data_IF_730457397917
#
_entry.id   IF_730457397917
#
_cell.length_a   1.000
_cell.length_b   1.000
_cell.length_c   1.000
_cell.angle_alpha   90.00
_cell.angle_beta   90.00
_cell.angle_gamma   90.00
#
_symmetry.space_group_name_H-M   'P 1'
#
loop_
_entity.id
_entity.type
_entity.pdbx_description
1 polymer ?
#
# COMPACT_ATOMS: atom_id res chain seq x y z
N UNK A 1 -13.39 11.46 -9.99
CA UNK A 1 -14.51 11.38 -9.22
C UNK A 1 -13.96 10.72 -7.50
N UNK A 2 -14.81 11.08 -7.09
CA UNK A 2 -14.16 11.37 -5.53
C UNK A 2 -14.66 9.91 -4.96
N UNK A 3 -13.74 9.21 -4.54
CA UNK A 3 -14.55 7.86 -3.72
C UNK A 3 -14.28 7.61 -2.35
N UNK A 4 -15.05 7.28 -1.26
CA UNK A 4 -15.15 6.73 0.24
C UNK A 4 -14.85 5.34 0.27
N UNK A 5 -13.63 4.92 1.07
CA UNK A 5 -13.77 3.54 1.05
C UNK A 5 -13.24 3.38 2.60
N UNK A 6 -13.57 2.49 2.99
CA UNK A 6 -13.07 1.91 4.39
C UNK A 6 -11.92 0.58 4.25
N UNK A 7 -10.96 1.13 4.88
CA UNK A 7 -9.78 -0.15 4.30
C UNK A 7 -9.68 -0.71 6.00
N UNK A 8 -9.97 -2.30 5.89
CA UNK A 8 -9.46 -3.07 6.87
C UNK A 8 -8.34 -3.69 6.36
N UNK A 9 -7.25 -3.32 7.08
CA UNK A 9 -6.01 -4.22 6.73
C UNK A 9 -5.37 -4.20 8.04
N UNK A 10 -4.13 -5.64 7.70
CA UNK A 10 -3.33 -6.43 8.57
C UNK A 10 -2.09 -5.89 7.98
N UNK A 11 -1.09 -5.10 8.63
CA UNK A 11 0.33 -5.40 8.00
C UNK A 11 1.19 -5.46 8.83
N UNK A 12 2.55 -6.09 7.83
CA UNK A 12 3.69 -6.84 8.44
C UNK A 12 5.04 -5.90 8.07
N UNK A 13 5.61 -5.79 8.95
CA UNK A 13 7.09 -5.09 8.75
C UNK A 13 8.11 -6.49 8.45
N UNK A 14 8.66 -6.85 7.25
CA UNK A 14 9.69 -8.05 6.55
C UNK A 14 10.49 -8.04 5.79
N UNK A 15 11.64 -8.31 6.02
CA UNK A 15 12.60 -8.07 5.12
C UNK A 15 12.14 -8.65 3.56
N UNK A 16 12.73 -7.61 2.60
CA UNK A 16 12.16 -7.74 0.89
C UNK A 16 13.18 -9.22 0.76
N UNK A 17 14.40 -9.37 0.88
CA UNK A 17 15.05 -10.20 0.06
C UNK A 17 14.28 -11.94 1.26
N UNK A 18 14.15 -11.76 2.57
CA UNK A 18 12.77 -12.93 2.73
C UNK A 18 11.51 -13.47 2.28
N UNK A 19 10.76 -12.37 1.98
CA UNK A 19 9.90 -12.05 1.34
C UNK A 19 9.66 -12.91 -0.02
N UNK A 20 10.57 -12.25 -0.88
CA UNK A 20 10.69 -12.92 -2.50
C UNK A 20 11.10 -13.88 -2.62
N UNK A 21 12.01 -14.68 -1.47
CA UNK A 21 12.54 -16.42 -1.60
C UNK A 21 11.19 -17.02 -1.46
N UNK A 22 10.40 -16.61 -0.28
CA UNK A 22 9.10 -17.02 0.52
C UNK A 22 7.83 -17.39 -0.40
N UNK A 23 8.13 -16.22 -1.42
CA UNK A 23 6.87 -16.36 -2.59
C UNK A 23 7.28 -16.80 -3.42
N UNK A 24 8.25 -17.40 -3.84
CA UNK A 24 9.10 -18.00 -5.06
C UNK A 24 9.09 -19.91 -4.42
N UNK A 25 9.20 -20.01 -3.29
CA UNK A 25 9.44 -21.15 -2.96
C UNK A 25 8.15 -21.92 -2.59
N UNK A 26 7.00 -21.12 -2.09
CA UNK A 26 5.66 -21.61 -2.09
C UNK A 26 4.88 -21.07 -3.29
N UNK A 27 5.25 -20.73 -4.15
CA UNK A 27 4.73 -20.84 -5.77
C UNK A 27 3.73 -19.77 -5.45
N UNK A 28 3.86 -18.55 -4.77
CA UNK A 28 2.76 -17.79 -5.34
C UNK A 28 2.34 -17.05 -5.85
N UNK A 29 1.36 -17.12 -6.54
CA UNK A 29 1.15 -16.36 -7.72
C UNK A 29 1.22 -14.75 -8.12
N UNK A 30 1.71 -13.82 -8.62
CA UNK A 30 2.00 -12.87 -8.87
C UNK A 30 0.82 -12.43 -9.91
N UNK A 31 -0.09 -11.33 -9.49
CA UNK A 31 -0.95 -11.01 -9.89
C UNK A 31 -0.67 -10.08 -11.30
N UNK A 32 -0.24 -8.91 -10.06
CA UNK A 32 0.40 -7.59 -10.72
C UNK A 32 1.08 -6.79 -9.83
N UNK A 33 1.71 -5.87 -10.41
CA UNK A 33 3.13 -4.93 -10.04
C UNK A 33 2.79 -3.57 -10.91
N UNK A 34 3.15 -2.61 -9.69
CA UNK A 34 2.70 -1.15 -9.58
C UNK A 34 4.36 -0.75 -9.21
N UNK A 35 4.71 0.30 -10.10
CA UNK A 35 5.67 0.97 -9.32
C UNK A 35 4.50 2.74 -8.83
N UNK A 36 5.10 2.93 -7.15
CA UNK A 36 4.21 4.18 -6.91
C UNK A 36 5.20 5.22 -6.56
N UNK A 37 4.90 6.52 -7.00
CA UNK A 37 5.26 7.28 -6.15
C UNK A 37 4.40 8.37 -5.47
N UNK A 38 4.68 8.57 -4.21
CA UNK A 38 4.06 8.89 -3.29
C UNK A 38 4.48 10.03 -2.70
N UNK A 39 3.96 11.35 -2.09
CA UNK A 39 4.38 12.58 -1.28
C UNK A 39 3.54 12.52 -0.12
N UNK A 40 3.93 12.16 1.08
CA UNK A 40 3.08 12.59 2.11
C UNK A 40 3.18 14.02 2.13
N UNK A 41 1.98 14.76 2.68
CA UNK A 41 1.73 16.11 2.58
C UNK A 41 1.54 16.98 3.83
N UNK A 42 0.29 16.14 4.34
CA UNK A 42 0.05 17.13 5.74
C UNK A 42 -0.37 16.19 6.59
N UNK A 43 -0.23 16.20 7.42
CA UNK A 43 -0.65 15.40 8.97
C UNK A 43 -1.01 15.75 10.11
N UNK A 44 -2.05 15.50 10.68
CA UNK A 44 -2.50 16.32 11.77
C UNK A 44 -3.41 15.56 12.63
N UNK A 45 -4.15 16.20 13.38
CA UNK A 45 -5.23 15.22 14.53
C UNK A 45 -6.31 15.64 15.04
N UNK A 46 -7.66 15.29 14.33
CA UNK A 46 -9.23 15.98 15.09
C UNK A 46 -9.30 14.79 15.49
N UNK A 47 -9.78 15.38 17.05
CA UNK A 47 -10.61 14.52 17.93
C UNK A 47 -9.75 13.63 18.02
N UNK A 48 -10.54 12.20 18.10
CA UNK A 48 -9.93 11.17 18.43
C UNK A 48 -9.11 10.42 16.72
N UNK A 49 -9.36 11.25 16.05
CA UNK A 49 -8.30 10.39 14.78
C UNK A 49 -7.38 11.54 14.39
N UNK A 50 -6.39 10.41 13.91
CA UNK A 50 -5.34 11.31 12.78
C UNK A 50 -5.62 11.00 11.34
N UNK A 51 -5.46 12.21 10.68
CA UNK A 51 -5.59 12.44 9.50
C UNK A 51 -3.86 12.23 8.94
N UNK A 52 -3.82 11.89 7.05
CA UNK A 52 -2.71 12.30 6.66
C UNK A 52 -2.96 12.43 5.56
N UNK A 53 -2.69 13.45 4.53
CA UNK A 53 -2.51 13.50 2.58
C UNK A 53 -1.53 12.80 2.10
N UNK A 54 -2.02 12.90 0.76
CA UNK A 54 -0.88 12.54 0.20
C UNK A 54 -1.30 12.83 -1.27
N UNK A 55 -0.16 13.04 -2.33
CA UNK A 55 -0.70 12.63 -3.53
C UNK A 55 0.27 11.49 -4.33
N UNK A 56 -0.44 10.60 -4.83
CA UNK A 56 0.06 9.36 -5.52
C UNK A 56 -0.19 9.35 -6.85
N UNK A 57 1.26 8.87 -7.66
CA UNK A 57 0.88 8.41 -9.14
C UNK A 57 1.49 7.21 -8.91
N UNK A 58 0.78 6.25 -9.46
CA UNK A 58 0.76 4.67 -9.96
C UNK A 58 0.80 4.40 -11.57
N UNK A 59 1.86 3.38 -11.52
CA UNK A 59 2.22 2.91 -12.94
C UNK A 59 2.49 1.30 -12.81
N UNK A 60 1.37 0.81 -13.28
CA UNK A 60 1.09 -0.55 -14.04
C UNK A 60 2.13 -1.25 -14.73
N UNK A 61 3.66 -2.06 -14.00
CA UNK A 61 4.62 -2.65 -14.87
C UNK A 61 4.50 -4.26 -15.36
N UNK A 62 3.30 -4.58 -14.67
CA UNK A 62 2.56 -5.98 -14.57
C UNK A 62 1.25 -6.43 -14.15
N UNK A 63 0.76 -7.52 -15.22
CA UNK A 63 1.21 -7.76 -16.39
C UNK A 63 1.07 -6.92 -17.45
N UNK A 64 2.27 -6.86 -18.27
CA UNK A 64 2.89 -5.89 -19.69
C UNK A 64 1.19 -5.49 -20.10
N UNK A 65 0.79 -4.69 -20.15
CA UNK A 65 -0.75 -4.15 -20.45
C UNK A 65 -0.23 -3.25 -21.90
N UNK A 66 0.09 -4.15 -22.95
CA UNK A 66 0.63 -3.34 -24.35
C UNK A 66 0.60 -2.44 -24.44
N UNK A 67 1.67 -1.67 -23.21
CA UNK A 67 2.60 -0.20 -23.50
C UNK A 67 1.65 1.01 -23.27
N UNK A 68 0.20 0.55 -22.61
CA UNK A 68 -1.23 1.90 -22.33
C UNK A 68 -0.02 1.92 -21.23
N UNK A 69 0.14 2.73 -20.91
CA UNK A 69 0.86 3.98 -19.62
C UNK A 69 -0.39 5.10 -19.53
N UNK A 70 -1.53 4.26 -18.57
CA UNK A 70 -2.55 4.91 -18.16
C UNK A 70 -1.88 5.21 -16.41
N UNK A 71 -0.85 6.04 -16.37
CA UNK A 71 -0.37 6.38 -14.74
C UNK A 71 -1.53 6.88 -14.04
N UNK A 72 -2.47 6.34 -12.94
CA UNK A 72 -3.24 7.26 -12.38
C UNK A 72 -2.39 7.82 -11.23
N UNK A 73 -3.15 9.49 -11.05
CA UNK A 73 -2.80 9.96 -10.49
C UNK A 73 -3.77 10.54 -9.43
N UNK A 74 -3.73 10.62 -7.78
CA UNK A 74 -4.73 10.43 -6.77
C UNK A 74 -4.07 11.51 -5.54
N UNK A 75 -5.02 12.38 -5.36
CA UNK A 75 -4.75 12.87 -3.61
C UNK A 75 -5.53 11.78 -2.91
N UNK A 76 -5.18 11.86 -1.48
CA UNK A 76 -5.90 11.25 -0.63
C UNK A 76 -5.83 11.37 0.43
N UNK A 77 -6.90 11.49 1.43
CA UNK A 77 -6.74 11.98 2.77
C UNK A 77 -7.11 10.56 3.10
N UNK A 78 -6.31 10.00 4.17
CA UNK A 78 -6.55 8.84 5.37
C UNK A 78 -6.89 9.09 6.14
N UNK A 79 -7.88 8.97 7.63
CA UNK A 79 -7.75 8.46 8.41
C UNK A 79 -8.12 7.86 9.21
N UNK A 80 -7.27 7.37 10.22
CA UNK A 80 -7.15 6.86 11.58
C UNK A 80 -7.43 6.94 13.10
N UNK A 81 -8.19 5.81 13.37
CA UNK A 81 -8.45 6.04 15.13
C UNK A 81 -6.81 5.77 15.67
N UNK A 82 -6.97 6.86 16.60
CA UNK A 82 -5.51 6.63 17.84
C UNK A 82 -5.62 5.70 18.40
N UNK A 83 -5.75 4.59 18.19
CA UNK A 83 -5.95 3.66 19.18
C UNK A 83 -4.00 2.26 18.64
N UNK A 84 -3.51 2.74 19.50
CA UNK A 84 -1.91 2.38 19.72
C UNK A 84 -2.23 0.94 19.74
N UNK A 85 -3.26 -0.13 20.41
CA UNK A 85 -2.67 -1.15 20.15
C UNK A 85 -3.53 -2.40 19.43
N UNK A 86 -3.16 -2.03 18.04
CA UNK A 86 -4.01 -3.29 17.00
C UNK A 86 -3.40 -2.91 16.14
N UNK A 87 -2.64 -4.24 15.73
CA UNK A 87 -2.23 -4.32 14.26
C UNK A 87 -3.07 -4.27 12.90
N UNK A 88 -4.75 -4.24 13.22
CA UNK A 88 -5.31 -4.04 12.89
C UNK A 88 -5.59 -2.61 12.42
N UNK A 89 -5.65 -1.69 11.51
CA UNK A 89 -5.69 -0.68 10.41
C UNK A 89 -7.63 -0.27 10.26
N UNK A 90 -8.28 0.24 11.19
CA UNK A 90 -10.04 -0.01 10.76
C UNK A 90 -9.40 1.78 9.86
N UNK A 91 -9.03 2.52 9.08
CA UNK A 91 -9.45 3.40 7.98
C UNK A 91 -9.96 3.58 7.39
N UNK A 92 -10.43 4.92 7.67
CA UNK A 92 -11.20 5.42 6.18
C UNK A 92 -10.39 6.26 5.11
N UNK A 93 -10.77 6.34 4.11
CA UNK A 93 -10.02 7.53 3.17
C UNK A 93 -10.71 7.47 1.67
N UNK A 94 -10.33 8.81 2.14
CA UNK A 94 -10.70 9.69 0.25
C UNK A 94 -10.27 9.84 -0.18
N UNK A 95 -10.02 9.30 -1.70
CA UNK A 95 -9.38 9.51 -2.92
C UNK A 95 -10.25 10.27 -4.07
N UNK A 96 -9.16 10.92 -4.30
CA UNK A 96 -9.77 12.25 -5.47
C UNK A 96 -8.74 12.20 -6.36
N UNK A 97 -9.10 11.31 -8.11
CA UNK A 97 -8.13 11.88 -9.14
C UNK A 97 -8.07 12.74 -9.48
N UNK A 98 -6.92 13.39 -9.50
CA UNK A 98 -6.18 14.57 -9.91
C UNK A 98 -5.53 14.00 -11.79
N UNK A 99 -5.54 15.42 -12.38
CA UNK A 99 -4.57 15.17 -13.81
C UNK A 99 -2.95 15.33 -13.29
N UNK A 100 -2.03 14.70 -14.18
CA UNK A 100 -0.76 14.89 -14.03
C UNK A 100 -0.25 16.31 -13.87
N UNK A 101 -0.60 17.39 -14.25
CA UNK A 101 0.10 18.68 -14.20
C UNK A 101 -0.60 18.99 -12.54
N UNK A 102 -1.89 19.05 -12.45
CA UNK A 102 -2.07 18.62 -10.61
C UNK A 102 -0.95 18.22 -9.73
N UNK A 103 -0.95 16.92 -10.18
CA UNK A 103 -0.06 15.80 -9.65
C UNK A 103 1.73 16.81 -9.58
N UNK A 104 1.90 17.33 -10.32
CA UNK A 104 3.38 17.58 -10.59
C UNK A 104 3.33 19.10 -9.82
N UNK A 105 1.73 19.71 -9.97
CA UNK A 105 2.58 20.88 -9.14
C UNK A 105 2.78 20.92 -7.86
N UNK A 106 1.91 19.94 -7.15
CA UNK A 106 1.23 19.77 -5.55
C UNK A 106 3.07 18.89 -5.42
N UNK A 107 3.39 18.01 -5.99
CA UNK A 107 4.98 17.87 -5.76
C UNK A 107 6.00 18.59 -5.55
N UNK A 108 5.92 19.78 -6.79
CA UNK A 108 7.12 20.71 -6.42
C UNK A 108 6.21 21.57 -5.09
N UNK A 109 5.66 22.23 -4.88
CA UNK A 109 5.16 22.99 -4.06
C UNK A 109 5.78 22.13 -2.50
N UNK A 110 5.07 20.96 -1.91
CA UNK A 110 5.44 20.32 -1.01
C UNK A 110 7.07 19.68 -1.33
N UNK A 111 8.10 19.35 -2.35
CA UNK A 111 9.13 19.11 -2.41
C UNK A 111 9.69 20.92 -2.13
N UNK A 112 9.66 21.71 -2.21
CA UNK A 112 9.97 22.97 -1.85
C UNK A 112 9.77 23.33 -0.88
N UNK A 113 9.33 22.01 0.29
CA UNK A 113 8.89 22.74 1.72
C UNK A 113 9.43 21.56 2.52
N UNK A 114 10.56 20.82 1.73
CA UNK A 114 11.37 19.62 2.58
C UNK A 114 10.71 18.60 2.19
N UNK A 115 9.69 17.65 1.71
CA UNK A 115 9.01 17.23 1.66
C UNK A 115 9.53 16.06 0.46
N UNK A 116 9.73 14.97 1.11
CA UNK A 116 10.36 14.03 -0.07
C UNK A 116 9.24 12.77 -0.87
N UNK A 117 9.81 12.50 -2.17
CA UNK A 117 8.94 11.44 -2.63
C UNK A 117 9.15 10.16 -2.37
N UNK A 118 8.59 9.25 -1.88
CA UNK A 118 8.64 7.94 -1.37
C UNK A 118 8.47 7.44 -3.05
N UNK A 119 9.64 6.36 -3.92
CA UNK A 119 9.20 5.17 -4.01
C UNK A 119 9.04 3.84 -4.07
N UNK A 120 8.03 3.16 -4.06
CA UNK A 120 7.68 1.75 -3.92
C UNK A 120 7.23 1.06 -4.93
N UNK A 121 7.87 -0.03 -5.20
CA UNK A 121 7.06 -1.34 -6.11
C UNK A 121 5.90 -2.26 -5.16
N UNK A 122 5.22 -2.01 -5.71
CA UNK A 122 3.99 -3.05 -4.65
C UNK A 122 3.39 -4.13 -5.67
N UNK A 123 3.70 -5.45 -5.14
CA UNK A 123 3.66 -6.21 -5.81
C UNK A 123 1.93 -7.25 -5.19
N UNK A 124 1.55 -7.44 -6.12
CA UNK A 124 0.14 -8.27 -5.52
C UNK A 124 0.45 -9.89 -6.27
N UNK A 125 0.02 -10.28 -4.96
CA UNK A 125 0.24 -11.29 -5.40
C UNK A 125 -0.87 -12.67 -4.05
N UNK A 126 -0.93 -13.80 -4.72
CA UNK A 126 -2.12 -14.72 -3.77
C UNK A 126 -1.66 -16.01 -3.96
N UNK A 127 -2.21 -16.85 -3.17
CA UNK A 127 -1.73 -18.31 -2.59
C UNK A 127 -2.42 -19.37 -3.78
N UNK A 128 -1.69 -20.10 -4.84
CA UNK A 128 -2.69 -20.53 -5.53
C UNK A 128 -4.00 -21.72 -4.98
N UNK A 129 -4.01 -21.74 -3.76
CA UNK A 129 -5.48 -22.63 -3.29
C UNK A 129 -6.38 -21.58 -2.77
N UNK A 130 -5.98 -19.91 -2.64
CA UNK A 130 -7.11 -19.86 -2.40
C UNK A 130 -7.01 -18.43 -2.97
N UNK A 131 -8.14 -18.15 -4.05
CA UNK A 131 -8.12 -16.79 -4.97
C UNK A 131 -8.46 -15.94 -4.08
N UNK A 132 -9.29 -16.04 -3.38
CA UNK A 132 -10.33 -14.74 -2.39
C UNK A 132 -9.19 -13.65 -1.59
N UNK A 133 -8.13 -14.76 -0.93
CA UNK A 133 -7.11 -13.57 -0.92
C UNK A 133 -6.15 -12.67 -1.05
N UNK A 134 -5.88 -11.85 -1.37
CA UNK A 134 -4.97 -10.88 -1.81
C UNK A 134 -3.90 -10.20 -1.04
N UNK A 135 -2.66 -10.66 -1.14
CA UNK A 135 -1.72 -9.30 -0.34
C UNK A 135 -0.85 -8.78 -1.18
N UNK A 136 -0.24 -7.76 -0.52
CA UNK A 136 0.58 -6.73 -1.18
C UNK A 136 1.86 -7.31 -0.50
N UNK A 137 2.89 -7.00 -1.65
CA UNK A 137 4.19 -6.43 -0.89
C UNK A 137 5.20 -5.13 -1.59
N UNK A 138 4.92 -4.37 -0.57
CA UNK A 138 5.31 -3.09 -0.63
C UNK A 138 7.04 -3.48 -0.81
N UNK A 139 8.13 -2.91 -1.68
CA UNK A 139 9.80 -3.09 -1.59
C UNK A 139 9.92 -1.59 -1.61
N UNK A 140 11.16 -0.84 -0.87
CA UNK A 140 11.40 0.61 -1.16
C UNK A 140 12.95 0.38 -2.04
N UNK A 141 12.88 0.65 -3.64
CA UNK A 141 14.36 0.53 -4.29
C UNK A 141 15.05 1.67 -3.61
N UNK A 142 14.81 2.68 -3.76
CA UNK A 142 15.75 3.76 -2.98
C UNK A 142 16.02 3.97 -1.67
N UNK A 143 15.48 3.15 -0.75
CA UNK A 143 15.83 3.50 0.67
C UNK A 143 16.93 1.75 0.76
N UNK A 144 17.87 2.68 2.04
CA UNK A 144 19.27 2.00 2.19
C UNK A 144 18.59 0.58 3.01
N UNK A 145 18.38 -0.53 2.90
CA UNK A 145 18.13 -1.63 3.89
C UNK A 145 17.65 -2.61 2.82
N UNK A 146 16.70 -3.86 3.96
CA UNK A 146 15.97 -4.64 3.39
C UNK A 146 14.73 -4.94 4.27
N UNK A 147 14.04 -3.48 3.86
CA UNK A 147 12.70 -3.86 4.43
C UNK A 147 11.86 -3.56 3.38
N UNK A 148 10.94 -3.96 3.39
CA UNK A 148 9.65 -4.60 2.93
C UNK A 148 8.44 -4.85 4.25
N UNK A 149 6.92 -4.56 3.12
CA UNK A 149 5.74 -4.07 3.66
C UNK A 149 4.61 -5.27 3.48
N UNK A 150 4.72 -6.22 3.82
CA UNK A 150 3.27 -6.99 3.62
C UNK A 150 1.69 -6.22 4.33
N UNK A 151 0.83 -6.63 3.34
CA UNK A 151 -0.53 -6.13 3.75
C UNK A 151 -1.54 -6.75 3.46
N UNK A 152 -2.92 -7.55 3.99
CA UNK A 152 -3.93 -7.80 3.84
C UNK A 152 -4.85 -7.24 3.66
N UNK A 153 -5.39 -6.57 2.97
CA UNK A 153 -6.77 -5.75 3.21
C UNK A 153 -8.28 -6.99 3.25
N UNK A 154 -9.39 -6.99 3.79
CA UNK A 154 -10.73 -7.56 4.66
C UNK A 154 -11.72 -6.30 3.86
N UNK A 155 -12.72 -7.48 3.45
CA UNK A 155 -14.04 -6.69 2.96
C UNK A 155 -14.93 -6.88 4.21
N UNK A 156 -14.50 -7.57 5.49
CA UNK A 156 -15.39 -7.35 6.33
C UNK A 156 -14.52 -7.42 7.35
N UNK A 157 -15.19 -7.23 8.80
CA UNK A 157 -14.48 -7.89 10.21
C UNK A 157 -14.52 -8.83 10.56
N UNK A 158 -15.90 -9.56 9.35
CA UNK A 158 -16.26 -11.08 10.19
C UNK A 158 -14.86 -11.45 9.35
N UNK A 159 -14.57 -11.64 8.06
CA UNK A 159 -13.24 -11.93 7.35
C UNK A 159 -12.16 -11.99 8.14
N UNK A 160 -11.80 -10.60 8.71
CA UNK A 160 -10.81 -10.20 9.43
C UNK A 160 -10.67 -10.95 10.83
N UNK A 161 -11.64 -11.92 11.57
CA UNK A 161 -11.91 -12.33 12.51
C UNK A 161 -11.43 -13.77 12.62
N UNK A 162 -11.89 -14.16 11.13
CA UNK A 162 -11.33 -15.90 10.74
C UNK A 162 -10.44 -15.96 10.02
N UNK A 163 -9.54 -14.73 9.85
CA UNK A 163 -8.86 -15.04 9.18
C UNK A 163 -7.27 -15.70 9.89
N UNK A 164 -6.72 -16.51 9.40
CA UNK A 164 -5.68 -17.01 9.74
C UNK A 164 -3.99 -17.18 8.83
N UNK A 165 -3.48 -16.76 9.90
CA UNK A 165 -2.16 -16.19 9.25
C UNK A 165 -1.50 -17.56 9.03
N UNK A 166 -1.08 -17.45 7.33
CA UNK A 166 -0.47 -18.70 7.20
C UNK A 166 0.54 -19.30 7.48
N UNK A 167 1.40 -20.25 7.54
CA UNK A 167 2.75 -20.67 8.05
C UNK A 167 3.67 -19.81 7.04
N UNK A 168 3.45 -19.71 5.94
CA UNK A 168 4.88 -18.99 5.13
C UNK A 168 5.33 -17.50 5.54
N UNK A 169 3.74 -16.65 5.69
CA UNK A 169 3.65 -15.53 6.71
C UNK A 169 4.41 -15.36 8.06
N UNK A 170 4.25 -16.76 8.51
CA UNK A 170 4.68 -16.44 10.12
C UNK A 170 6.00 -16.48 10.06
N UNK A 171 6.93 -17.39 9.16
CA UNK A 171 8.02 -17.50 9.05
C UNK A 171 8.52 -16.28 8.36
N UNK A 172 8.21 -15.10 8.08
CA UNK A 172 8.40 -13.65 7.70
C UNK A 172 8.24 -12.53 8.83
N UNK A 173 7.54 -12.89 9.59
CA UNK A 173 6.91 -11.99 11.19
C UNK A 173 8.11 -12.05 11.96
N UNK A 174 8.82 -13.42 12.15
CA UNK A 174 9.47 -13.52 12.89
C UNK A 174 10.99 -13.34 12.73
#
# INVERSE_FOLDING_TARGET
MKTYDRELELGFEVSATKAMKVITRENLVIIQQNIIHQTWLEEGEIGDYKFRTRIRRTEITYPDANGSWEGKCEFTTKYSKNDEQVAVQDNMELNAEITQEEYEKLKKIYQAAGKEEVVKIRTYFRTPLNELSIYTLDTYPNEKGDRARIEIEFSSKEDMKQYRIPQWLKELIK
#
